data_IF_236483055600
#
_entry.id   IF_236483055600
#
_cell.length_a   1.000
_cell.length_b   1.000
_cell.length_c   1.000
_cell.angle_alpha   90.00
_cell.angle_beta   90.00
_cell.angle_gamma   90.00
#
_symmetry.space_group_name_H-M   'P 1'
#
loop_
_entity.id
_entity.type
_entity.pdbx_description
1 polymer ?
#
# COMPACT_ATOMS: atom_id res chain seq x y z
N UNK A 1 -5.90 -14.29 16.21
CA UNK A 1 -6.30 -12.69 16.36
C UNK A 1 -6.62 -12.85 17.73
N UNK A 2 -6.19 -11.14 18.44
CA UNK A 2 -6.70 -10.86 19.22
C UNK A 2 -8.26 -10.47 19.00
N UNK A 3 -9.24 -11.00 20.00
CA UNK A 3 -10.49 -10.55 20.66
C UNK A 3 -10.33 -8.48 20.20
N UNK A 4 -9.44 -8.36 20.59
CA UNK A 4 -9.77 -6.59 20.69
C UNK A 4 -9.77 -6.01 19.46
N UNK A 5 -8.42 -6.79 18.25
CA UNK A 5 -7.99 -6.08 16.67
C UNK A 5 -9.40 -6.72 16.25
N UNK A 6 -10.31 -7.90 16.31
CA UNK A 6 -11.91 -7.89 15.69
C UNK A 6 -12.42 -6.64 16.19
N UNK A 7 -12.91 -6.52 17.83
CA UNK A 7 -13.40 -5.63 18.13
C UNK A 7 -13.86 -4.26 17.46
N UNK A 8 -12.13 -3.70 17.54
CA UNK A 8 -11.61 -2.70 16.75
C UNK A 8 -12.27 -2.21 15.44
N UNK A 9 -11.87 -3.70 14.72
CA UNK A 9 -12.20 -3.81 13.01
C UNK A 9 -13.70 -3.48 12.92
N UNK A 10 -14.58 -4.43 13.87
CA UNK A 10 -15.92 -3.93 14.19
C UNK A 10 -16.74 -2.56 14.18
N UNK A 11 -15.82 -2.09 14.58
CA UNK A 11 -16.12 -0.55 15.34
C UNK A 11 -16.02 0.76 13.99
N UNK A 12 -14.96 0.27 13.30
CA UNK A 12 -14.47 1.20 11.95
C UNK A 12 -15.65 0.61 10.76
N UNK A 13 -16.01 -0.31 11.29
CA UNK A 13 -16.82 -0.69 9.89
C UNK A 13 -17.87 -0.44 10.24
N UNK A 14 -18.45 0.20 11.77
CA UNK A 14 -19.74 0.77 12.13
C UNK A 14 -19.58 2.29 11.68
N UNK A 15 -18.35 2.69 12.20
CA UNK A 15 -18.52 4.41 12.03
C UNK A 15 -18.39 4.99 10.52
N UNK A 16 -17.53 3.98 9.44
CA UNK A 16 -17.34 4.25 7.66
C UNK A 16 -18.58 4.01 7.78
N UNK A 17 -19.85 2.94 7.52
CA UNK A 17 -21.02 2.68 7.46
C UNK A 17 -21.98 3.43 7.43
N UNK A 18 -22.02 3.84 8.80
CA UNK A 18 -22.89 4.60 9.38
C UNK A 18 -23.81 5.78 8.46
N UNK A 19 -22.33 6.39 7.61
CA UNK A 19 -23.29 7.29 6.65
C UNK A 19 -23.70 6.90 5.38
N UNK A 20 -23.65 5.60 4.72
CA UNK A 20 -23.80 4.80 3.68
C UNK A 20 -25.06 4.19 4.01
N UNK A 21 -25.82 4.46 3.52
CA UNK A 21 -27.21 3.04 3.49
C UNK A 21 -27.57 3.45 1.54
N UNK A 22 -27.85 2.01 1.56
CA UNK A 22 -27.97 2.06 0.31
C UNK A 22 -29.47 0.59 0.40
N UNK A 23 -30.64 1.45 0.15
CA UNK A 23 -32.01 1.13 0.49
C UNK A 23 -32.12 -0.25 -0.57
N UNK A 24 -32.90 -0.86 0.17
CA UNK A 24 -33.33 -2.30 -0.75
C UNK A 24 -32.26 -3.48 -0.95
N UNK A 25 -30.95 -3.46 -0.41
CA UNK A 25 -30.17 -4.21 -0.66
C UNK A 25 -30.63 -5.25 0.44
N UNK A 26 -30.08 -6.53 -0.06
CA UNK A 26 -30.37 -7.92 0.95
C UNK A 26 -29.30 -8.28 2.34
N UNK A 27 -27.73 -7.73 1.81
CA UNK A 27 -27.01 -7.15 2.52
C UNK A 27 -26.09 -5.72 2.69
N UNK A 28 -26.40 -5.28 3.67
CA UNK A 28 -25.75 -3.97 3.74
C UNK A 28 -24.29 -3.97 3.91
N UNK A 29 -23.57 -2.54 3.25
CA UNK A 29 -21.86 -2.67 3.10
C UNK A 29 -21.38 -2.88 4.02
N UNK A 30 -22.02 -2.36 5.17
CA UNK A 30 -21.05 -2.86 6.32
C UNK A 30 -21.09 -4.82 7.21
N UNK A 31 -21.77 -5.06 6.31
CA UNK A 31 -22.01 -6.75 5.96
C UNK A 31 -21.14 -7.21 5.54
N UNK A 32 -21.13 -6.69 3.94
CA UNK A 32 -19.91 -7.08 2.97
C UNK A 32 -19.12 -6.71 3.35
N UNK A 33 -18.60 -5.69 4.44
CA UNK A 33 -17.11 -5.14 4.78
C UNK A 33 -16.52 -6.18 5.55
N UNK A 34 -17.44 -6.41 6.67
CA UNK A 34 -16.90 -7.19 7.81
C UNK A 34 -16.92 -8.69 7.58
N UNK A 35 -17.14 -9.20 6.32
CA UNK A 35 -17.14 -10.60 5.70
C UNK A 35 -15.75 -10.67 5.03
N UNK A 36 -15.86 -9.68 4.44
CA UNK A 36 -14.74 -9.56 3.63
C UNK A 36 -13.30 -9.42 4.71
N UNK A 37 -13.56 -8.32 5.76
CA UNK A 37 -12.08 -8.36 6.66
C UNK A 37 -12.37 -9.55 7.49
N UNK A 38 -12.86 -10.20 7.61
CA UNK A 38 -12.92 -11.33 8.60
C UNK A 38 -12.18 -12.35 8.00
N UNK A 39 -12.31 -12.34 6.35
CA UNK A 39 -11.30 -13.67 5.19
C UNK A 39 -9.87 -12.75 5.48
N UNK A 40 -9.68 -11.35 5.49
CA UNK A 40 -8.17 -10.39 5.49
C UNK A 40 -7.76 -11.05 6.47
N UNK A 41 -8.30 -11.04 8.23
CA UNK A 41 -7.44 -11.27 9.22
C UNK A 41 -7.34 -12.31 9.57
N UNK A 42 -8.01 -13.38 8.81
CA UNK A 42 -7.88 -14.77 9.10
C UNK A 42 -7.12 -15.30 7.90
N UNK A 43 -6.17 -14.47 7.04
CA UNK A 43 -5.48 -15.06 5.72
C UNK A 43 -6.74 -16.23 4.94
N UNK A 44 -7.49 -16.00 4.82
CA UNK A 44 -7.95 -16.52 4.29
C UNK A 44 -8.97 -16.11 2.65
N UNK A 45 -9.24 -16.70 1.26
CA UNK A 45 -10.21 -16.74 0.75
C UNK A 45 -11.66 -16.57 1.26
N UNK A 46 -12.33 -15.21 0.56
CA UNK A 46 -13.47 -14.59 0.49
C UNK A 46 -14.82 -15.59 0.90
N UNK A 47 -14.92 -16.99 0.43
CA UNK A 47 -15.63 -18.15 0.70
C UNK A 47 -15.49 -18.58 1.08
N UNK A 48 -14.46 -18.59 2.33
CA UNK A 48 -14.19 -19.53 3.44
C UNK A 48 -15.11 -18.44 4.83
N UNK A 49 -14.85 -17.53 4.59
CA UNK A 49 -15.88 -16.04 5.54
C UNK A 49 -16.97 -16.18 4.85
N UNK A 50 -17.48 -17.11 4.13
CA UNK A 50 -19.26 -16.87 3.74
C UNK A 50 -19.79 -18.34 4.66
N UNK A 51 -18.80 -19.10 5.18
CA UNK A 51 -19.42 -19.89 5.70
C UNK A 51 -19.53 -20.23 7.00
N UNK A 52 -20.88 -20.33 7.82
CA UNK A 52 -21.24 -20.37 9.39
C UNK A 52 -19.97 -20.85 9.98
N UNK A 53 -19.29 -22.09 10.02
CA UNK A 53 -18.53 -22.67 10.49
C UNK A 53 -17.31 -21.83 10.91
N UNK A 54 -16.86 -20.87 10.04
CA UNK A 54 -15.93 -20.35 10.12
C UNK A 54 -15.91 -19.20 11.15
N UNK A 55 -16.85 -18.94 11.69
CA UNK A 55 -17.29 -18.10 12.51
C UNK A 55 -17.67 -17.94 13.79
N UNK A 56 -17.44 -17.35 15.21
CA UNK A 56 -16.92 -17.81 16.19
C UNK A 56 -19.13 -17.83 16.47
N UNK A 57 -19.17 -18.15 18.11
CA UNK A 57 -20.53 -18.46 18.35
C UNK A 57 -21.22 -17.09 17.98
N UNK A 58 -20.20 -16.10 19.04
CA UNK A 58 -20.44 -14.42 19.33
C UNK A 58 -19.87 -14.24 19.14
N UNK A 59 -20.00 -12.73 18.26
CA UNK A 59 -20.79 -12.31 17.59
C UNK A 59 -21.28 -13.05 16.19
N UNK A 60 -22.03 -13.94 15.79
CA UNK A 60 -22.06 -14.50 14.47
C UNK A 60 -23.42 -13.74 13.55
N UNK A 61 -22.88 -13.53 12.41
CA UNK A 61 -23.73 -13.38 11.72
C UNK A 61 -25.00 -14.15 11.44
N UNK A 62 -26.16 -13.62 11.37
CA UNK A 62 -27.25 -14.61 11.60
C UNK A 62 -27.66 -14.82 10.03
N UNK A 63 -27.02 -14.25 9.08
CA UNK A 63 -27.18 -14.93 7.62
C UNK A 63 -25.82 -14.51 7.24
N UNK A 64 -25.12 -15.03 6.13
CA UNK A 64 -23.84 -14.75 5.65
C UNK A 64 -24.35 -14.77 3.71
N UNK A 65 -23.52 -13.58 3.02
CA UNK A 65 -23.74 -13.72 2.04
C UNK A 65 -22.79 -14.78 1.08
N UNK A 66 -23.44 -15.31 0.05
CA UNK A 66 -23.25 -16.30 -0.89
C UNK A 66 -21.61 -16.14 -1.62
N UNK A 67 -20.95 -16.67 -2.21
CA UNK A 67 -19.45 -16.44 -2.75
C UNK A 67 -19.75 -15.57 -3.78
N UNK A 68 -20.82 -16.03 -4.94
CA UNK A 68 -21.01 -15.17 -6.17
C UNK A 68 -21.67 -13.66 -5.27
N UNK A 69 -22.70 -13.37 -4.17
CA UNK A 69 -23.05 -12.50 -4.13
C UNK A 69 -21.57 -11.32 -3.57
N UNK A 70 -20.90 -11.54 -2.91
CA UNK A 70 -19.47 -11.17 -2.07
C UNK A 70 -18.66 -10.77 -3.20
N UNK A 71 -18.61 -11.85 -4.31
CA UNK A 71 -17.61 -11.34 -6.12
C UNK A 71 -18.19 -10.58 -6.34
N UNK A 72 -19.70 -10.20 -6.51
CA UNK A 72 -20.40 -9.01 -6.87
C UNK A 72 -19.75 -7.52 -6.35
N UNK A 73 -20.67 -7.70 -5.30
CA UNK A 73 -20.43 -6.68 -4.40
C UNK A 73 -19.05 -6.14 -3.88
N UNK A 74 -18.46 -6.86 -3.91
CA UNK A 74 -16.54 -6.41 -4.21
C UNK A 74 -16.30 -5.33 -5.15
N UNK A 75 -16.71 -5.66 -6.04
CA UNK A 75 -16.52 -5.07 -7.38
C UNK A 75 -16.80 -4.32 -7.88
N UNK A 76 -18.23 -3.27 -6.70
CA UNK A 76 -18.72 -2.34 -7.03
C UNK A 76 -18.09 -1.48 -6.73
N UNK A 77 -18.65 0.25 -7.35
CA UNK A 77 -17.83 1.29 -6.98
C UNK A 77 -18.37 1.32 -5.55
N UNK A 78 -19.56 1.58 -4.97
CA UNK A 78 -19.87 1.86 -4.03
C UNK A 78 -18.94 0.84 -2.94
N UNK A 79 -18.70 -0.30 -2.87
CA UNK A 79 -18.36 -1.18 -1.64
C UNK A 79 -16.53 -0.43 -1.98
N UNK A 80 -16.08 -0.56 -3.25
CA UNK A 80 -14.00 0.06 -3.31
C UNK A 80 -13.97 1.62 -2.46
N UNK A 81 -15.29 2.38 -2.86
CA UNK A 81 -15.30 3.66 -1.53
C UNK A 81 -15.36 3.33 -0.23
N UNK A 82 -15.81 2.52 -0.07
CA UNK A 82 -16.15 2.30 1.45
C UNK A 82 -14.74 1.52 1.54
N UNK A 83 -14.38 0.77 1.04
CA UNK A 83 -13.21 0.13 1.49
C UNK A 83 -11.81 0.89 1.52
N UNK A 84 -12.12 1.96 0.72
CA UNK A 84 -10.86 3.42 0.37
C UNK A 84 -11.19 3.86 2.31
N UNK A 85 -12.63 4.36 2.33
CA UNK A 85 -12.24 4.81 4.08
C UNK A 85 -12.11 3.63 4.85
N UNK A 86 -12.22 2.93 5.05
CA UNK A 86 -11.89 2.25 6.11
C UNK A 86 -10.59 1.85 5.99
N UNK A 87 -9.44 1.85 4.68
CA UNK A 87 -8.49 1.57 4.70
C UNK A 87 -7.89 3.23 5.33
N UNK A 88 -8.17 4.04 5.07
CA UNK A 88 -7.90 5.55 5.61
C UNK A 88 -8.14 5.37 6.70
N UNK A 89 -9.16 5.09 7.39
CA UNK A 89 -9.27 5.20 8.80
C UNK A 89 -8.18 4.19 9.51
N UNK A 90 -7.98 3.02 8.57
CA UNK A 90 -7.10 1.98 9.18
C UNK A 90 -5.68 2.52 9.63
N UNK A 91 -5.26 3.25 8.52
CA UNK A 91 -4.01 4.37 8.06
C UNK A 91 -3.84 4.96 9.31
N UNK A 92 -4.92 5.90 9.39
CA UNK A 92 -4.69 7.02 10.45
C UNK A 92 -4.53 6.95 12.28
N UNK A 93 -3.80 5.65 12.17
CA UNK A 93 -4.04 4.84 13.46
C UNK A 93 -3.26 5.98 14.53
N UNK A 94 -3.88 5.96 15.77
CA UNK A 94 -3.57 6.60 16.87
C UNK A 94 -1.80 6.52 17.02
N UNK A 95 -1.26 6.96 17.50
CA UNK A 95 0.24 6.70 18.09
C UNK A 95 -0.04 5.82 19.59
N UNK A 96 1.23 4.33 18.96
CA UNK A 96 1.27 3.16 20.29
C UNK A 96 1.50 4.47 21.98
N UNK A 97 1.17 4.35 22.69
CA UNK A 97 1.49 5.02 24.00
C UNK A 97 2.84 4.17 24.40
N UNK A 98 3.77 5.14 24.80
CA UNK A 98 5.04 4.84 25.24
C UNK A 98 6.27 5.34 24.62
N UNK A 99 6.27 5.97 23.31
CA UNK A 99 7.88 6.35 22.62
C UNK A 99 7.86 7.91 22.99
N UNK A 100 9.60 7.92 22.32
CA UNK A 100 10.19 9.46 22.78
C UNK A 100 8.98 10.50 21.77
N UNK A 101 8.79 11.53 22.49
CA UNK A 101 7.56 12.86 22.37
C UNK A 101 6.61 12.53 21.13
N UNK A 102 5.76 12.93 21.42
CA UNK A 102 4.16 13.17 20.19
C UNK A 102 4.72 13.79 19.00
N UNK A 103 5.76 15.11 19.15
CA UNK A 103 6.15 16.13 18.35
C UNK A 103 7.55 15.36 17.71
N UNK A 104 8.20 15.03 18.04
CA UNK A 104 9.03 14.73 17.71
C UNK A 104 9.46 13.60 16.71
N UNK A 105 8.34 12.51 16.99
CA UNK A 105 8.20 11.36 16.03
C UNK A 105 7.17 11.80 14.84
N UNK A 106 6.14 12.55 15.49
CA UNK A 106 5.36 12.97 14.41
C UNK A 106 6.35 13.98 13.11
N UNK A 107 7.00 14.72 13.38
CA UNK A 107 8.20 15.36 12.41
C UNK A 107 9.13 14.64 11.72
N UNK A 108 9.41 13.64 12.47
CA UNK A 108 10.40 12.35 12.04
C UNK A 108 9.38 11.78 10.75
N UNK A 109 8.41 11.47 11.03
CA UNK A 109 7.36 10.44 10.28
C UNK A 109 6.75 11.50 9.76
N UNK A 110 6.45 12.17 9.07
CA UNK A 110 5.80 13.24 8.16
C UNK A 110 6.77 13.80 6.73
N UNK A 111 8.14 14.08 7.50
CA UNK A 111 9.31 14.27 6.88
C UNK A 111 9.77 13.04 5.61
N UNK A 112 9.95 11.86 6.09
CA UNK A 112 10.69 10.91 5.28
C UNK A 112 9.42 9.95 4.41
N UNK A 113 9.77 9.51 3.75
CA UNK A 113 8.59 8.36 3.10
C UNK A 113 9.27 7.85 2.14
N UNK A 114 8.90 6.91 1.77
CA UNK A 114 9.65 5.51 0.63
C UNK A 114 8.69 5.24 -0.06
N UNK A 115 9.50 5.30 -1.41
CA UNK A 115 8.63 4.56 -2.72
C UNK A 115 9.15 3.47 -3.18
N UNK A 116 8.56 2.34 -3.40
CA UNK A 116 9.37 1.19 -3.91
C UNK A 116 7.84 0.40 -4.34
N UNK A 117 8.26 -0.94 -5.24
CA UNK A 117 7.58 -2.18 -5.87
C UNK A 117 7.89 -3.19 -4.89
N UNK A 118 6.94 -4.41 -4.69
CA UNK A 118 7.09 -5.62 -4.17
C UNK A 118 6.43 -6.37 -5.57
N UNK A 119 7.72 -7.80 -6.26
CA UNK A 119 6.84 -8.60 -6.83
C UNK A 119 6.03 -9.50 -6.04
N UNK A 120 4.85 -9.94 -6.53
CA UNK A 120 3.72 -10.70 -6.70
C UNK A 120 3.12 -11.64 -7.49
N UNK A 121 3.72 -12.56 -7.33
CA UNK A 121 3.76 -13.68 -8.50
C UNK A 121 2.23 -14.55 -8.61
N UNK A 122 1.76 -14.84 -9.68
CA UNK A 122 0.71 -15.46 -9.81
C UNK A 122 0.99 -17.04 -9.85
N UNK A 123 0.57 -17.87 -9.32
CA UNK A 123 1.00 -19.38 -9.88
C UNK A 123 0.56 -19.84 -11.10
N UNK A 124 1.62 -20.16 -11.69
CA UNK A 124 1.86 -21.09 -12.77
C UNK A 124 0.56 -21.92 -13.60
N UNK A 125 -0.50 -22.27 -12.76
CA UNK A 125 -1.58 -22.55 -13.11
C UNK A 125 -3.01 -21.40 -13.55
N UNK A 126 -2.84 -20.11 -12.85
CA UNK A 126 -3.48 -19.30 -12.25
C UNK A 126 -4.25 -18.64 -14.26
N UNK A 127 -5.56 -18.77 -14.76
CA UNK A 127 -6.36 -18.38 -15.61
C UNK A 127 -6.17 -16.75 -15.48
N UNK A 128 -5.81 -15.99 -14.62
CA UNK A 128 -5.82 -14.51 -14.61
C UNK A 128 -5.33 -13.78 -15.70
N UNK A 129 -6.06 -13.36 -16.47
CA UNK A 129 -5.90 -12.93 -17.78
C UNK A 129 -5.47 -11.28 -17.57
N UNK A 130 -5.38 -10.97 -16.31
CA UNK A 130 -5.14 -9.44 -15.89
C UNK A 130 -3.61 -9.19 -15.61
N UNK A 131 -3.03 -10.48 -15.03
CA UNK A 131 -1.69 -10.94 -14.54
C UNK A 131 -1.13 -10.44 -15.82
N UNK A 132 0.19 -9.71 -15.93
CA UNK A 132 1.32 -10.19 -16.94
C UNK A 132 2.68 -10.34 -16.23
N UNK A 133 3.67 -10.44 -17.37
CA UNK A 133 4.89 -10.68 -17.08
C UNK A 133 5.68 -9.55 -17.29
N UNK A 134 6.70 -9.18 -15.93
CA UNK A 134 7.46 -8.16 -15.67
C UNK A 134 8.58 -9.12 -14.93
N UNK A 135 9.56 -7.52 -14.87
CA UNK A 135 11.13 -7.85 -14.19
C UNK A 135 11.13 -7.62 -12.92
N UNK A 136 11.53 -8.67 -11.88
CA UNK A 136 11.60 -8.31 -10.65
C UNK A 136 13.02 -8.85 -10.31
N UNK A 137 14.03 -8.70 -9.01
CA UNK A 137 15.37 -9.16 -8.70
C UNK A 137 15.80 -10.14 -8.94
N UNK A 138 14.49 -10.94 -8.88
CA UNK A 138 14.91 -12.58 -8.81
C UNK A 138 14.25 -13.12 -11.02
N UNK A 139 14.41 -12.50 -11.44
CA UNK A 139 14.32 -12.16 -13.36
C UNK A 139 12.87 -11.91 -13.59
N UNK A 140 12.21 -12.83 -14.43
CA UNK A 140 10.89 -12.82 -15.10
C UNK A 140 9.64 -13.18 -14.16
N UNK A 141 9.01 -12.37 -13.77
CA UNK A 141 7.74 -13.18 -13.45
C UNK A 141 6.05 -12.71 -14.02
N UNK A 142 5.33 -13.37 -13.90
CA UNK A 142 3.84 -13.47 -14.17
C UNK A 142 3.10 -12.86 -12.91
N UNK A 143 2.63 -11.94 -13.10
CA UNK A 143 1.64 -11.48 -11.71
C UNK A 143 1.41 -9.87 -12.00
N UNK A 144 1.57 -9.09 -10.66
CA UNK A 144 1.38 -8.08 -10.34
C UNK A 144 2.25 -7.89 -9.24
N UNK A 145 2.49 -5.96 -9.62
CA UNK A 145 3.19 -5.42 -8.63
C UNK A 145 2.30 -4.22 -7.53
N UNK A 146 2.67 -4.92 -6.37
CA UNK A 146 1.76 -3.54 -5.32
C UNK A 146 3.14 -2.44 -5.36
N UNK A 147 2.62 -1.28 -5.60
CA UNK A 147 3.49 -0.13 -5.21
C UNK A 147 3.39 0.34 -3.92
N UNK A 148 4.13 0.81 -3.21
CA UNK A 148 3.61 1.73 -1.93
C UNK A 148 4.40 2.63 -1.76
N UNK A 149 3.62 3.58 -0.57
CA UNK A 149 4.31 5.27 -0.53
C UNK A 149 4.63 4.92 0.93
N UNK A 150 5.54 4.66 1.61
CA UNK A 150 5.01 4.60 3.48
C UNK A 150 6.29 5.50 3.83
N UNK A 151 5.29 5.97 4.99
CA UNK A 151 6.38 6.52 6.03
C UNK A 151 6.89 5.95 6.89
N UNK A 152 6.66 6.42 8.28
CA UNK A 152 7.10 5.50 9.62
C UNK A 152 5.73 4.17 10.25
N UNK A 153 4.77 4.90 9.75
CA UNK A 153 3.37 3.66 10.28
C UNK A 153 3.64 2.72 9.51
N UNK A 154 3.18 1.48 10.30
CA UNK A 154 2.71 0.55 9.77
C UNK A 154 1.68 -0.06 8.21
N UNK A 155 1.04 1.27 8.10
CA UNK A 155 -0.21 1.59 7.19
C UNK A 155 0.82 2.69 5.95
N UNK A 156 0.84 2.16 4.77
CA UNK A 156 1.23 2.61 3.72
C UNK A 156 0.37 4.01 3.33
N UNK A 157 0.97 5.24 3.01
CA UNK A 157 0.52 6.65 2.85
C UNK A 157 -0.41 6.42 1.51
N UNK A 158 -0.15 5.88 0.29
CA UNK A 158 -0.64 5.67 -0.82
C UNK A 158 -0.09 4.38 -1.17
N UNK A 159 -1.12 3.41 -1.93
CA UNK A 159 -0.71 2.12 -2.57
C UNK A 159 -1.29 1.97 -3.77
N UNK A 160 -0.65 1.56 -4.73
CA UNK A 160 -1.65 0.71 -5.90
C UNK A 160 -0.90 -0.34 -6.19
N UNK A 161 -1.76 -1.76 -7.09
CA UNK A 161 -1.52 -2.89 -7.29
C UNK A 161 -1.54 -2.89 -8.83
N UNK A 162 -0.93 -2.81 -9.31
CA UNK A 162 -0.72 -2.73 -10.86
C UNK A 162 -0.23 -3.88 -11.55
N UNK A 163 -0.77 -4.65 -12.98
CA UNK A 163 0.13 -5.23 -13.44
C UNK A 163 1.67 -5.08 -13.53
N UNK A 164 2.73 -6.39 -13.66
CA UNK A 164 3.84 -6.43 -13.62
C UNK A 164 4.70 -6.01 -14.28
N UNK A 165 4.20 -5.69 -15.72
CA UNK A 165 4.47 -4.92 -16.70
C UNK A 165 4.53 -3.47 -16.85
N UNK A 166 3.65 -2.69 -15.80
CA UNK A 166 3.34 -1.13 -15.81
C UNK A 166 5.07 -0.91 -15.49
N UNK A 167 5.24 0.66 -15.87
CA UNK A 167 6.24 1.02 -15.86
C UNK A 167 6.14 1.57 -13.98
N UNK A 168 6.92 1.49 -13.04
CA UNK A 168 7.12 1.46 -11.61
C UNK A 168 7.50 3.51 -11.84
N UNK A 169 7.88 3.82 -12.64
CA UNK A 169 7.91 5.32 -12.43
C UNK A 169 6.38 5.67 -12.59
N UNK A 170 5.84 5.63 -13.70
CA UNK A 170 3.90 6.00 -13.66
C UNK A 170 3.53 5.15 -12.71
N UNK A 171 3.88 4.58 -12.06
CA UNK A 171 2.85 3.93 -10.74
C UNK A 171 3.29 5.48 -9.82
N UNK A 172 4.32 5.36 -9.54
CA UNK A 172 4.79 6.19 -8.60
C UNK A 172 4.40 7.28 -8.40
N UNK A 173 4.47 8.49 -9.92
CA UNK A 173 4.03 9.21 -10.20
C UNK A 173 2.62 9.74 -9.54
N UNK A 174 1.65 8.08 -10.05
CA UNK A 174 0.37 8.49 -9.83
C UNK A 174 0.41 8.30 -7.91
N UNK A 175 1.17 8.01 -7.16
CA UNK A 175 1.45 7.56 -5.57
C UNK A 175 1.85 9.18 -4.95
N UNK A 176 2.67 9.51 -5.76
CA UNK A 176 3.22 10.61 -5.27
C UNK A 176 2.44 12.24 -5.38
N UNK A 177 1.59 12.07 -6.45
CA UNK A 177 -0.09 13.03 -6.60
C UNK A 177 -0.83 13.18 -5.41
N UNK A 178 -0.65 11.68 -4.70
CA UNK A 178 -1.93 11.69 -3.50
C UNK A 178 -1.42 12.37 -1.66
N UNK A 179 0.56 12.64 -2.06
CA UNK A 179 0.88 13.26 -1.03
C UNK A 179 0.64 14.31 -0.59
N UNK A 180 0.74 14.84 0.72
CA UNK A 180 0.25 15.69 1.43
C UNK A 180 1.21 16.47 2.31
N UNK A 181 1.42 17.89 2.18
CA UNK A 181 2.62 17.95 3.06
C UNK A 181 4.01 18.44 2.63
N UNK A 182 5.11 18.22 3.24
CA UNK A 182 6.61 18.12 2.59
C UNK A 182 7.27 17.35 3.24
N UNK A 183 8.81 17.27 2.57
CA UNK A 183 9.64 16.15 3.01
C UNK A 183 10.47 15.80 2.22
N UNK A 184 11.07 14.54 2.34
CA UNK A 184 11.67 13.44 1.44
C UNK A 184 11.06 12.72 1.13
N UNK A 185 10.75 12.16 -0.30
CA UNK A 185 10.50 11.01 -0.39
C UNK A 185 12.48 9.84 -1.35
N UNK A 186 12.50 8.61 -0.16
CA UNK A 186 13.53 8.00 -1.10
C UNK A 186 13.14 6.98 -1.92
N UNK A 187 13.92 6.80 -3.13
CA UNK A 187 13.22 5.60 -4.02
C UNK A 187 14.37 4.77 -4.22
N UNK A 188 14.34 3.79 -5.02
CA UNK A 188 16.22 3.25 -5.36
C UNK A 188 16.27 3.75 -7.01
N UNK A 189 17.14 3.23 -7.48
CA UNK A 189 17.78 3.69 -8.93
C UNK A 189 16.94 4.07 -9.94
N UNK A 190 15.31 2.93 -10.00
CA UNK A 190 14.49 2.73 -11.08
C UNK A 190 13.98 3.93 -11.23
N UNK A 191 13.61 5.17 -9.96
CA UNK A 191 12.92 6.09 -9.39
C UNK A 191 13.46 7.38 -10.18
N UNK A 192 15.11 7.18 -10.20
CA UNK A 192 16.10 8.25 -11.16
C UNK A 192 15.59 8.14 -12.29
N UNK A 193 14.76 9.50 -12.60
CA UNK A 193 13.78 10.41 -13.80
C UNK A 193 13.55 11.78 -13.72
N UNK A 194 13.97 12.80 -14.74
CA UNK A 194 13.18 14.28 -14.04
C UNK A 194 11.89 13.97 -13.51
N UNK A 195 10.87 13.59 -14.42
CA UNK A 195 9.56 13.65 -14.27
C UNK A 195 9.23 13.11 -13.05
N UNK A 196 9.60 12.35 -12.29
CA UNK A 196 9.60 12.09 -10.64
C UNK A 196 9.99 12.81 -9.56
N UNK A 197 11.04 13.70 -9.94
CA UNK A 197 11.80 14.82 -8.97
C UNK A 197 10.81 16.03 -9.15
N UNK A 198 10.23 16.25 -10.22
CA UNK A 198 9.66 17.28 -10.13
C UNK A 198 8.33 17.12 -10.17
N UNK A 199 7.29 15.95 -10.01
CA UNK A 199 6.01 15.56 -9.81
C UNK A 199 6.38 15.39 -7.99
N UNK A 200 7.32 14.68 -7.66
CA UNK A 200 7.90 14.94 -6.08
C UNK A 200 7.40 16.77 -5.51
N UNK A 201 8.66 17.48 -6.23
CA UNK A 201 8.54 18.78 -6.16
C UNK A 201 7.39 19.50 -6.03
N UNK A 202 6.31 19.64 -6.73
CA UNK A 202 4.83 20.02 -7.40
C UNK A 202 4.28 19.98 -5.91
N UNK A 203 4.67 18.68 -4.95
CA UNK A 203 3.80 18.07 -4.13
C UNK A 203 5.16 18.53 -2.92
N UNK A 204 5.73 19.56 -2.72
CA UNK A 204 6.54 20.10 -1.64
C UNK A 204 7.50 18.97 -1.13
N UNK A 205 8.37 17.70 -1.86
CA UNK A 205 8.75 17.12 -1.26
C UNK A 205 10.19 16.66 -2.51
N UNK A 206 11.23 16.69 -1.73
CA UNK A 206 12.74 16.59 -2.25
C UNK A 206 12.70 14.79 -2.83
N UNK A 207 12.44 14.24 -3.91
CA UNK A 207 12.87 13.04 -4.03
C UNK A 207 14.45 12.73 -4.38
N UNK A 208 14.86 11.84 -3.04
CA UNK A 208 16.29 11.13 -3.44
C UNK A 208 16.12 9.58 -3.81
N UNK A 209 16.74 9.45 -5.07
CA UNK A 209 17.10 8.14 -5.55
C UNK A 209 19.04 8.32 -6.42
N UNK A 210 19.38 7.06 -6.24
CA UNK A 210 20.81 6.77 -6.67
C UNK A 210 20.77 6.69 -8.41
N UNK A 211 21.57 7.52 -9.02
CA UNK A 211 21.95 7.21 -10.42
C UNK A 211 21.44 6.01 -11.23
N UNK A 212 20.83 6.39 -11.88
CA UNK A 212 20.50 4.91 -12.86
C UNK A 212 21.57 4.06 -13.20
N UNK A 213 22.51 4.69 -13.78
CA UNK A 213 24.04 4.48 -14.36
C UNK A 213 24.86 4.77 -13.56
N UNK A 214 25.60 4.09 -12.70
CA UNK A 214 26.68 4.73 -11.72
C UNK A 214 27.85 5.06 -12.76
N UNK A 215 28.25 5.56 -12.13
CA UNK A 215 29.84 6.14 -13.28
C UNK A 215 29.44 7.10 -14.60
N UNK A 216 28.16 7.00 -15.17
CA UNK A 216 27.52 7.85 -16.17
C UNK A 216 27.52 9.52 -16.11
N UNK A 217 27.72 10.03 -17.11
CA UNK A 217 27.36 11.57 -16.93
C UNK A 217 25.65 11.38 -16.70
N UNK A 218 25.32 13.20 -16.91
CA UNK A 218 23.92 12.87 -16.70
C UNK A 218 23.01 12.76 -17.46
N UNK A 219 23.89 12.63 -18.81
CA UNK A 219 23.68 12.89 -20.22
C UNK A 219 23.47 14.00 -20.91
N UNK A 220 22.77 14.52 -22.38
CA UNK A 220 22.82 15.73 -23.17
C UNK A 220 21.49 16.27 -22.96
N UNK A 221 20.40 15.51 -21.87
CA UNK A 221 19.42 16.07 -21.81
C UNK A 221 18.89 17.58 -20.35
N UNK A 222 18.42 18.06 -20.84
CA UNK A 222 18.42 19.09 -19.71
C UNK A 222 17.49 18.28 -18.18
N UNK A 223 18.66 18.38 -17.28
CA UNK A 223 18.14 17.73 -16.37
C UNK A 223 17.32 18.63 -15.74
N UNK A 224 16.26 18.47 -14.67
CA UNK A 224 15.48 19.23 -13.35
C UNK A 224 16.24 19.26 -12.59
N UNK A 225 16.14 20.52 -12.19
CA UNK A 225 16.66 20.99 -10.91
C UNK A 225 16.29 20.49 -9.66
N UNK A 226 14.86 19.71 -9.20
CA UNK A 226 14.79 18.83 -8.38
C UNK A 226 15.62 17.67 -8.30
N UNK A 227 15.81 17.19 -9.24
CA UNK A 227 16.88 16.03 -9.62
C UNK A 227 18.72 16.32 -9.56
N UNK A 228 19.10 17.51 -9.83
CA UNK A 228 20.43 17.93 -9.73
C UNK A 228 20.24 17.93 -8.21
N UNK A 229 19.22 18.79 -7.20
CA UNK A 229 19.51 19.36 -5.63
C UNK A 229 19.39 17.22 -5.17
N UNK A 230 18.70 16.55 -5.71
CA UNK A 230 18.45 15.20 -4.78
C UNK A 230 19.60 14.44 -5.45
N UNK A 231 20.28 14.59 -6.15
CA UNK A 231 21.51 13.79 -6.75
C UNK A 231 22.98 14.37 -5.64
N UNK A 232 22.61 15.97 -5.32
CA UNK A 232 23.86 16.69 -4.51
C UNK A 232 23.78 16.42 -3.29
N UNK A 233 22.31 16.34 -3.10
CA UNK A 233 22.23 15.96 -1.63
C UNK A 233 22.55 14.58 -1.50
N UNK A 234 22.56 13.42 -2.22
CA UNK A 234 23.23 12.43 -1.69
C UNK A 234 24.72 12.16 -1.37
N UNK A 235 25.37 12.77 -2.26
CA UNK A 235 26.80 13.47 -1.67
C UNK A 235 27.22 13.87 -0.58
N UNK A 236 26.23 14.32 0.26
CA UNK A 236 26.54 14.99 1.90
C UNK A 236 26.45 13.80 2.75
N UNK A 237 26.83 14.05 3.74
CA UNK A 237 26.68 13.02 4.96
C UNK A 237 25.06 12.81 5.74
N UNK A 238 24.79 14.00 5.26
CA UNK A 238 23.09 14.22 5.63
C UNK A 238 22.01 13.55 4.83
N UNK A 239 22.46 13.56 3.44
CA UNK A 239 21.73 12.82 2.24
C UNK A 239 22.00 11.27 2.46
N UNK A 240 23.26 10.74 2.67
CA UNK A 240 23.62 9.75 3.14
C UNK A 240 22.58 8.63 3.79
N UNK A 241 22.73 10.29 5.21
CA UNK A 241 22.12 9.42 6.55
C UNK A 241 20.47 9.43 6.21
N UNK A 242 20.14 10.42 5.43
CA UNK A 242 18.67 9.74 5.32
C UNK A 242 18.29 8.97 3.85
N UNK A 243 19.05 8.56 3.28
CA UNK A 243 19.18 7.42 2.22
C UNK A 243 19.41 5.84 2.44
N UNK A 244 20.32 6.15 3.96
CA UNK A 244 19.82 4.28 4.50
C UNK A 244 18.47 4.56 5.10
N UNK A 245 17.45 5.60 5.88
CA UNK A 245 16.22 5.02 6.01
C UNK A 245 15.71 4.50 5.14
N UNK A 246 16.07 4.33 3.97
CA UNK A 246 14.85 3.18 2.68
C UNK A 246 14.80 1.73 3.08
N UNK A 247 16.25 1.58 4.07
CA UNK A 247 16.06 -0.23 4.39
C UNK A 247 14.43 -0.45 5.60
N UNK A 248 13.73 1.08 5.80
CA UNK A 248 12.54 0.74 6.32
C UNK A 248 11.63 0.13 5.44
N UNK A 249 11.53 0.29 4.35
CA UNK A 249 10.24 -0.42 3.10
C UNK A 249 10.85 -1.83 3.37
N UNK A 250 11.84 -2.70 3.04
CA UNK A 250 12.36 -3.66 3.21
C UNK A 250 11.69 -4.25 4.42
N UNK A 251 12.15 -3.60 5.68
CA UNK A 251 10.87 -4.29 6.63
C UNK A 251 9.43 -4.37 6.48
N UNK A 252 8.96 -3.15 5.82
CA UNK A 252 7.32 -3.06 5.63
C UNK A 252 6.99 -4.31 4.76
N UNK A 253 7.50 -3.94 3.30
CA UNK A 253 7.65 -5.72 3.21
C UNK A 253 8.14 -7.01 3.25
N UNK A 254 9.19 -6.93 3.54
CA UNK A 254 9.54 -8.41 4.93
C UNK A 254 8.08 -8.81 5.57
N UNK A 255 7.19 -7.55 6.29
CA UNK A 255 6.26 -8.38 7.07
C UNK A 255 4.97 -8.78 6.21
N UNK A 256 5.00 -8.03 5.16
CA UNK A 256 4.00 -8.53 3.93
C UNK A 256 4.05 -10.15 3.37
N UNK A 257 5.44 -9.94 3.49
CA UNK A 257 5.68 -11.29 3.03
C UNK A 257 6.12 -12.64 3.83
N UNK A 258 6.19 -12.33 5.08
CA UNK A 258 6.68 -13.45 5.99
C UNK A 258 5.47 -13.66 6.95
N UNK A 259 5.23 -12.17 7.13
CA UNK A 259 4.03 -12.81 8.28
C UNK A 259 2.63 -12.67 7.48
N UNK A 260 2.44 -12.02 6.49
CA UNK A 260 0.91 -12.14 6.15
C UNK A 260 0.80 -13.20 4.14
N UNK A 261 1.89 -13.42 4.12
CA UNK A 261 1.95 -14.68 3.09
C UNK A 261 1.88 -14.03 2.10
N UNK A 262 1.78 -12.75 1.91
CA UNK A 262 1.66 -11.91 0.34
C UNK A 262 2.61 -12.34 -0.46
N UNK A 263 3.49 -13.53 -0.65
CA UNK A 263 4.93 -13.59 -1.70
C UNK A 263 3.86 -14.56 -2.94
N UNK A 264 2.69 -15.06 -2.55
CA UNK A 264 1.79 -15.39 -4.30
C UNK A 264 0.68 -15.69 -3.75
N UNK A 265 0.19 -14.90 -4.71
CA UNK A 265 -1.57 -14.70 -4.91
C UNK A 265 -1.87 -16.25 -4.50
N UNK A 266 -3.14 -16.32 -3.93
CA UNK A 266 -3.58 -18.11 -4.21
C UNK A 266 -4.50 -18.42 -5.45
N UNK A 267 -4.90 -19.64 -6.13
CA UNK A 267 -4.80 -19.68 -6.56
C UNK A 267 -6.72 -19.50 -6.93
#
# INVERSE_FOLDING_TARGET
MERQTWLYIRALAVDVCSKIEHPGVRYSDRWILLVYMWAVVHDRPVYWACRPRNWPADPRPVRLPSQPTMSRRLRSPAFLWVLALMLERLGGGSPAPGGPGPARRAFRQGLLKVVDGLPLRVGGFGKDRSARTGRGAGGWYRGYKPHALWGSAPAPLAWSVRPANESESTVARGLLARLDGFGYVLGDSIFDCNALYDAAMERGHQLIAPKKRRGAGLGHHDQSEARLRGLELLETPYGRSLYAERALIERHFGDLTSRQGVSMLPH
#
